data_IF_006375719819
#
_entry.id   IF_006375719819
#
_cell.length_a   1.000
_cell.length_b   1.000
_cell.length_c   1.000
_cell.angle_alpha   90.00
_cell.angle_beta   90.00
_cell.angle_gamma   90.00
#
_symmetry.space_group_name_H-M   'P 1'
#
loop_
_entity.id
_entity.type
_entity.pdbx_description
1 polymer ?
#
# COMPACT_ATOMS: atom_id res chain seq x y z
N UNK A 1 -8.92 8.08 -16.80
CA UNK A 1 -9.30 6.67 -17.17
C UNK A 1 -11.12 6.66 -18.03
N UNK A 2 -11.76 7.16 -16.91
CA UNK A 2 -13.10 7.60 -17.18
C UNK A 2 -13.36 8.04 -18.87
N UNK A 3 -13.62 7.05 -18.93
CA UNK A 3 -14.23 7.67 -20.89
C UNK A 3 -15.72 9.10 -20.93
N UNK A 4 -15.83 9.60 -21.72
CA UNK A 4 -16.87 10.59 -21.71
C UNK A 4 -18.02 10.14 -21.86
N UNK A 5 -19.17 10.88 -20.70
CA UNK A 5 -20.45 10.12 -20.08
C UNK A 5 -20.58 9.30 -19.21
N UNK A 6 -19.45 8.73 -18.38
CA UNK A 6 -19.45 7.79 -17.11
C UNK A 6 -19.82 8.84 -16.01
N UNK A 7 -20.72 8.23 -15.39
CA UNK A 7 -21.56 9.46 -14.25
C UNK A 7 -21.21 8.26 -13.18
N UNK A 8 -21.44 6.75 -12.81
CA UNK A 8 -20.72 6.04 -11.89
C UNK A 8 -19.63 5.04 -12.21
N UNK A 9 -18.97 4.66 -11.01
CA UNK A 9 -18.10 3.64 -11.24
C UNK A 9 -18.08 2.52 -10.09
N UNK A 10 -17.59 1.39 -10.30
CA UNK A 10 -17.87 0.36 -9.27
C UNK A 10 -16.20 -0.43 -9.40
N UNK A 11 -15.76 -0.94 -8.05
CA UNK A 11 -14.63 -1.69 -7.82
C UNK A 11 -14.69 -3.18 -7.81
N UNK A 12 -13.68 -3.74 -8.17
CA UNK A 12 -13.66 -5.20 -7.64
C UNK A 12 -12.22 -5.17 -7.47
N UNK A 13 -11.87 -6.20 -6.59
CA UNK A 13 -10.33 -6.63 -6.36
C UNK A 13 -10.22 -7.82 -5.69
N UNK A 14 -9.03 -8.13 -6.03
CA UNK A 14 -8.57 -9.38 -5.32
C UNK A 14 -8.79 -9.99 -3.47
N UNK A 15 -8.17 -10.72 -3.31
CA UNK A 15 -8.53 -10.85 -1.74
C UNK A 15 -6.95 -10.16 -0.96
N UNK A 16 -6.19 -10.00 -1.61
CA UNK A 16 -4.87 -9.40 -1.43
C UNK A 16 -4.74 -8.38 -1.01
N UNK A 17 -6.18 -7.20 -1.96
CA UNK A 17 -6.01 -6.21 -1.59
C UNK A 17 -7.00 -5.44 -1.41
N UNK A 18 -6.84 -4.29 -0.25
CA UNK A 18 -7.89 -3.26 0.11
C UNK A 18 -8.04 -2.35 -0.83
N UNK A 19 -9.11 -1.74 -0.87
CA UNK A 19 -9.89 -0.34 -1.21
C UNK A 19 -10.59 -0.02 -1.14
N UNK A 20 -10.48 1.56 -0.72
CA UNK A 20 -11.34 2.58 -0.37
C UNK A 20 -11.95 3.54 -1.19
N UNK A 21 -13.02 4.24 -1.29
CA UNK A 21 -13.00 5.27 -2.13
C UNK A 21 -13.22 6.69 -1.32
N UNK A 22 -12.45 7.40 -1.81
CA UNK A 22 -12.09 8.68 -0.89
C UNK A 22 -13.43 9.59 -1.58
N UNK A 23 -14.23 10.35 -1.22
CA UNK A 23 -14.49 11.26 -1.98
C UNK A 23 -14.57 12.62 -1.57
N UNK A 24 -14.59 13.84 -2.18
CA UNK A 24 -14.04 14.88 -1.81
C UNK A 24 -14.81 15.59 -0.95
N UNK A 25 -14.56 16.12 0.04
CA UNK A 25 -15.73 16.64 0.86
C UNK A 25 -16.35 15.61 1.83
N UNK A 26 -16.05 14.34 1.72
CA UNK A 26 -16.61 13.31 2.47
C UNK A 26 -14.97 13.29 3.70
N UNK A 27 -15.32 13.57 5.08
CA UNK A 27 -14.05 13.02 6.32
C UNK A 27 -13.81 11.75 6.26
N UNK A 28 -15.07 10.56 5.96
CA UNK A 28 -14.32 9.40 6.32
C UNK A 28 -14.01 8.60 4.65
N UNK A 29 -13.24 7.63 4.52
CA UNK A 29 -13.40 7.08 3.58
C UNK A 29 -13.95 6.04 3.37
N UNK A 30 -14.58 5.51 2.43
CA UNK A 30 -15.28 4.36 2.22
C UNK A 30 -14.98 2.96 2.03
N UNK A 31 -15.35 1.99 2.51
CA UNK A 31 -14.32 0.51 1.88
C UNK A 31 -15.40 -0.16 1.09
N UNK A 32 -14.74 -0.64 -0.13
CA UNK A 32 -15.44 -1.34 -0.74
C UNK A 32 -15.71 -2.67 -0.41
N UNK A 33 -16.58 -2.95 -0.04
CA UNK A 33 -16.89 -4.34 0.92
C UNK A 33 -18.06 -5.15 0.37
N UNK A 34 -18.77 -4.73 -0.66
CA UNK A 34 -19.49 -5.35 -1.43
C UNK A 34 -19.32 -5.66 -3.31
N UNK A 35 -19.15 -6.69 -3.21
CA UNK A 35 -19.32 -6.87 -4.93
C UNK A 35 -20.91 -6.44 -5.87
N UNK A 36 -20.58 -5.13 -6.15
CA UNK A 36 -22.13 -4.32 -7.09
C UNK A 36 -22.45 -2.89 -6.26
N UNK A 37 -21.64 -2.48 -5.67
CA UNK A 37 -21.80 -1.07 -5.06
C UNK A 37 -21.56 -0.01 -6.30
N UNK A 38 -21.48 1.01 -6.43
CA UNK A 38 -21.71 1.95 -7.30
C UNK A 38 -21.75 3.34 -6.64
N UNK A 39 -20.73 3.88 -6.78
CA UNK A 39 -20.33 5.26 -6.30
C UNK A 39 -20.46 6.05 -7.60
N UNK A 40 -20.75 7.30 -7.36
CA UNK A 40 -21.38 8.23 -8.47
C UNK A 40 -19.32 9.15 -9.06
N UNK A 41 -19.16 9.48 -9.59
CA UNK A 41 -18.15 10.10 -10.71
C UNK A 41 -17.94 11.04 -10.61
N UNK A 42 -17.27 11.90 -9.42
CA UNK A 42 -16.97 13.41 -9.16
C UNK A 42 -15.91 13.65 -9.49
N UNK A 43 -15.50 15.21 -9.55
CA UNK A 43 -14.04 15.08 -9.46
C UNK A 43 -13.48 15.20 -7.91
N UNK A 44 -12.50 14.83 -7.75
CA UNK A 44 -11.44 14.66 -6.68
C UNK A 44 -11.99 13.11 -6.44
N UNK A 45 -12.57 12.38 -6.63
CA UNK A 45 -12.86 11.11 -6.34
C UNK A 45 -11.93 10.05 -6.41
N UNK A 46 -10.93 9.68 -5.62
CA UNK A 46 -9.93 8.89 -5.21
C UNK A 46 -10.30 7.49 -4.91
N UNK A 47 -9.29 6.35 -5.21
CA UNK A 47 -8.98 5.58 -4.80
C UNK A 47 -7.92 5.45 -3.96
N UNK A 48 -8.08 4.72 -2.53
CA UNK A 48 -6.58 4.29 -1.96
C UNK A 48 -6.82 2.79 -1.79
N UNK A 49 -5.80 2.25 -2.40
CA UNK A 49 -5.05 0.71 -2.39
C UNK A 49 -4.08 0.48 -1.79
N UNK A 50 -4.73 -0.65 -0.52
CA UNK A 50 -3.00 -1.31 -0.05
C UNK A 50 -3.35 -2.41 0.06
N UNK A 51 -2.33 -2.99 0.39
CA UNK A 51 -1.88 -4.61 0.44
C UNK A 51 -1.35 -4.84 1.53
N UNK A 52 -1.21 -6.44 2.36
CA UNK A 52 -0.93 -6.73 3.68
C UNK A 52 0.05 -7.45 3.52
N UNK A 53 0.41 -7.85 2.70
CA UNK A 53 1.21 -9.18 2.38
C UNK A 53 2.26 -9.08 0.87
N UNK A 54 3.13 -10.02 1.34
CA UNK A 54 3.67 -9.61 -0.77
C UNK A 54 3.17 -10.43 -1.69
N UNK A 55 2.89 -10.35 -2.96
CA UNK A 55 2.77 -11.71 -4.03
C UNK A 55 3.52 -12.42 -4.05
N UNK A 56 2.60 -13.45 -4.08
CA UNK A 56 3.35 -14.78 -4.57
C UNK A 56 3.50 -15.24 -6.23
N UNK A 57 3.18 -14.16 -7.13
CA UNK A 57 2.95 -14.16 -8.43
C UNK A 57 3.27 -12.62 -8.76
N UNK A 58 4.13 -12.38 -9.82
CA UNK A 58 3.85 -11.23 -10.70
C UNK A 58 2.49 -11.18 -11.22
N UNK A 59 1.44 -10.18 -10.83
CA UNK A 59 0.65 -9.57 -11.24
C UNK A 59 -0.74 -10.09 -10.79
N UNK A 60 -0.21 -11.20 -9.67
CA UNK A 60 -1.41 -12.10 -9.02
C UNK A 60 -2.53 -11.43 -8.47
N UNK A 61 -2.29 -9.94 -8.08
CA UNK A 61 -3.05 -9.23 -7.34
C UNK A 61 -3.63 -7.82 -8.54
N UNK A 62 -5.28 -7.90 -8.36
CA UNK A 62 -5.80 -7.04 -9.42
C UNK A 62 -6.73 -5.92 -8.68
N UNK A 63 -6.67 -4.60 -9.39
CA UNK A 63 -7.72 -3.17 -8.89
C UNK A 63 -9.01 -3.43 -10.18
N UNK A 64 -9.86 -3.51 -10.26
CA UNK A 64 -10.86 -3.28 -11.28
C UNK A 64 -11.86 -2.53 -11.43
N UNK A 65 -11.87 -0.91 -12.25
CA UNK A 65 -12.36 -0.19 -11.50
C UNK A 65 -13.70 -0.29 -13.29
N UNK A 66 -15.16 -0.24 -13.33
CA UNK A 66 -15.87 -0.57 -14.25
C UNK A 66 -17.01 1.06 -13.93
N UNK A 67 -16.70 1.68 -15.59
CA UNK A 67 -17.58 2.76 -15.60
C UNK A 67 -19.08 2.72 -16.21
N UNK A 68 -19.64 3.49 -15.50
CA UNK A 68 -21.20 3.05 -16.02
C UNK A 68 -21.82 4.51 -16.45
N UNK A 69 -22.45 4.94 -17.65
CA UNK A 69 -23.29 6.13 -17.97
C UNK A 69 -24.33 5.76 -17.36
N UNK A 70 -25.32 6.97 -17.54
CA UNK A 70 -26.52 7.26 -17.00
C UNK A 70 -27.62 5.80 -17.44
N UNK A 71 -28.49 5.54 -16.39
CA UNK A 71 -29.38 4.56 -16.60
C UNK A 71 -28.40 3.39 -16.54
N UNK A 72 -27.32 3.31 -15.73
CA UNK A 72 -26.42 2.23 -15.10
C UNK A 72 -25.69 1.27 -16.51
N UNK A 73 -26.01 1.46 -17.40
CA UNK A 73 -25.20 1.06 -18.74
C UNK A 73 -23.76 1.11 -18.33
N UNK A 74 -23.10 0.11 -18.09
CA UNK A 74 -21.63 -0.29 -18.55
C UNK A 74 -20.86 0.21 -19.68
N UNK A 75 -20.12 0.71 -19.60
CA UNK A 75 -19.00 1.52 -20.97
C UNK A 75 -17.92 1.15 -21.13
N UNK A 76 -17.33 1.12 -19.89
CA UNK A 76 -15.70 0.75 -20.33
C UNK A 76 -15.29 -0.06 -18.28
N UNK A 77 -13.96 -0.34 -18.88
CA UNK A 77 -13.49 -0.95 -17.60
C UNK A 77 -11.69 -0.47 -17.82
N UNK A 78 -11.57 0.12 -16.38
CA UNK A 78 -9.60 0.02 -16.31
C UNK A 78 -9.17 -1.18 -15.45
N UNK A 79 -8.11 -0.97 -15.58
CA UNK A 79 -7.56 -2.28 -14.72
C UNK A 79 -6.70 -2.23 -14.05
N UNK A 80 -5.89 -2.27 -12.92
CA UNK A 80 -4.57 -1.74 -11.97
C UNK A 80 -3.74 -3.80 -12.03
N UNK A 81 -2.87 -3.82 -12.51
CA UNK A 81 -2.61 -5.46 -11.66
C UNK A 81 -1.19 -4.67 -11.10
N UNK A 82 -0.98 -5.63 -9.93
CA UNK A 82 -0.27 -5.10 -8.78
C UNK A 82 1.17 -6.63 -8.03
N UNK A 83 2.00 -6.00 -8.04
CA UNK A 83 2.64 -7.16 -7.36
C UNK A 83 3.08 -6.62 -6.34
N UNK A 84 3.24 -6.68 -4.91
CA UNK A 84 3.77 -6.50 -3.69
C UNK A 84 4.91 -6.96 -3.71
N UNK A 85 5.82 -6.17 -2.73
CA UNK A 85 6.87 -7.03 -2.05
C UNK A 85 7.14 -6.18 -1.40
N UNK A 86 7.82 -7.12 -0.02
CA UNK A 86 8.26 -6.40 1.15
C UNK A 86 9.70 -6.09 0.86
N UNK A 87 10.27 -5.08 1.78
CA UNK A 87 11.53 -4.33 0.91
C UNK A 87 11.69 -3.84 3.02
N UNK A 88 12.43 -4.27 3.33
CA UNK A 88 13.54 -3.57 4.57
C UNK A 88 14.14 -3.83 4.67
N UNK A 89 15.53 -3.04 4.90
CA UNK A 89 17.22 -2.73 5.63
C UNK A 89 16.86 -3.02 6.54
N UNK A 90 17.19 -4.05 7.57
CA UNK A 90 17.32 -3.94 8.98
C UNK A 90 18.45 -4.39 9.53
N UNK A 91 18.89 -3.58 11.06
CA UNK A 91 20.11 -3.77 11.46
C UNK A 91 19.45 -3.66 13.34
N UNK A 92 20.55 -3.99 13.94
CA UNK A 92 20.20 -3.95 15.22
C UNK A 92 20.07 -3.14 16.16
N UNK A 93 18.94 -2.21 15.95
CA UNK A 93 18.53 -1.16 16.59
C UNK A 93 18.55 -1.03 18.11
N UNK A 94 17.87 -2.14 18.48
CA UNK A 94 18.12 -2.16 20.30
C UNK A 94 19.15 -2.40 20.99
N UNK A 95 20.08 -2.90 20.49
CA UNK A 95 21.51 -2.90 20.78
C UNK A 95 21.52 -4.29 21.59
N UNK A 96 21.19 -5.02 21.53
CA UNK A 96 20.91 -6.47 21.69
C UNK A 96 21.74 -7.41 21.75
N UNK A 97 22.28 -7.00 19.97
CA UNK A 97 23.61 -8.08 19.13
C UNK A 97 22.89 -8.84 18.05
N UNK A 98 21.39 -8.83 18.01
CA UNK A 98 20.63 -9.39 17.23
C UNK A 98 19.93 -8.26 15.97
N UNK A 99 19.80 -8.84 14.61
CA UNK A 99 19.48 -7.83 13.99
C UNK A 99 17.62 -8.14 14.01
N UNK A 100 16.80 -6.96 14.19
CA UNK A 100 15.73 -7.21 14.31
C UNK A 100 14.97 -6.74 12.96
N UNK A 101 13.88 -7.54 13.10
CA UNK A 101 13.00 -7.27 11.73
C UNK A 101 12.04 -5.89 12.10
N UNK A 102 12.51 -5.35 10.75
CA UNK A 102 11.71 -3.92 10.06
C UNK A 102 11.81 -2.99 11.53
N UNK A 103 12.62 -2.72 12.73
CA UNK A 103 12.70 -1.88 13.96
C UNK A 103 11.99 -0.04 13.47
N UNK A 104 11.61 0.08 14.10
CA UNK A 104 10.58 1.45 13.63
C UNK A 104 11.76 2.71 13.97
N UNK A 105 13.08 2.09 14.66
CA UNK A 105 13.70 3.45 15.63
C UNK A 105 15.01 2.98 14.83
N UNK A 106 15.49 2.31 13.59
CA UNK A 106 16.11 1.92 12.99
C UNK A 106 16.91 3.40 11.88
N UNK A 107 15.83 4.00 11.70
CA UNK A 107 15.97 5.31 10.88
C UNK A 107 16.92 6.41 11.54
N UNK A 108 16.97 6.33 13.17
CA UNK A 108 17.56 7.58 14.26
C UNK A 108 18.39 6.70 15.20
N UNK A 109 19.44 7.51 15.65
CA UNK A 109 20.13 7.18 16.65
C UNK A 109 19.80 8.33 17.47
N UNK A 110 19.80 7.53 18.63
CA UNK A 110 19.67 8.50 20.63
C UNK A 110 20.30 7.78 21.40
N UNK A 111 21.04 8.97 22.12
CA UNK A 111 21.70 8.24 23.23
C UNK A 111 20.41 8.24 24.50
N UNK A 112 21.36 7.60 25.68
CA UNK A 112 20.77 7.40 27.14
C UNK A 112 19.97 5.59 26.99
N UNK A 113 20.06 5.40 28.53
CA UNK A 113 18.95 4.36 28.53
C UNK A 113 17.82 3.72 27.97
N UNK A 114 17.45 4.50 27.12
CA UNK A 114 16.27 3.90 26.21
C UNK A 114 16.43 4.52 24.92
N UNK A 115 17.81 5.06 24.76
CA UNK A 115 18.31 5.23 23.56
C UNK A 115 18.58 3.87 22.27
N UNK A 116 18.41 4.36 21.24
CA UNK A 116 18.79 2.82 20.31
C UNK A 116 19.08 3.86 18.68
N UNK A 117 19.54 2.72 18.08
CA UNK A 117 20.17 2.79 16.60
C UNK A 117 21.18 2.19 16.81
N UNK A 118 21.56 1.22 15.38
CA UNK A 118 22.66 0.34 15.28
C UNK A 118 24.46 1.28 15.58
N UNK A 119 25.07 0.39 16.35
CA UNK A 119 26.23 0.89 16.18
C UNK A 119 27.53 -0.03 15.37
N UNK A 120 28.31 1.03 14.95
CA UNK A 120 29.33 0.43 14.09
C UNK A 120 30.55 0.56 14.56
N UNK A 121 31.28 -0.19 15.13
CA UNK A 121 32.82 -0.06 15.36
C UNK A 121 33.99 -0.03 14.09
N UNK A 122 34.73 0.20 14.65
CA UNK A 122 36.16 0.93 13.44
C UNK A 122 36.67 -0.38 13.73
N UNK A 123 36.68 -1.66 12.87
CA UNK A 123 37.91 -2.22 12.94
C UNK A 123 39.30 -2.15 12.56
N UNK A 124 40.28 -1.76 13.68
CA UNK A 124 41.17 -1.45 13.78
C UNK A 124 42.61 -2.45 14.09
N UNK A 125 41.96 -3.80 13.97
CA UNK A 125 42.72 -5.37 14.29
C UNK A 125 42.95 -5.70 12.70
N UNK A 126 43.96 -6.72 12.55
CA UNK A 126 44.78 -6.94 11.48
C UNK A 126 44.31 -8.82 11.67
N UNK A 127 43.26 -8.52 10.87
CA UNK A 127 42.93 -10.28 10.67
C UNK A 127 43.78 -11.31 9.85
N UNK A 128 44.71 -10.86 9.49
CA UNK A 128 45.70 -11.82 8.29
C UNK A 128 47.25 -11.14 8.97
N UNK A 129 48.37 -12.06 9.28
CA UNK A 129 49.39 -11.74 9.09
C UNK A 129 50.80 -10.95 8.31
#
# INVERSE_FOLDING_TARGET
AAPAGAVAFGVKHTEGVSVEVLLRGCAEPEPVASSGTKWPLHEGTALRVSMSQASSEVNDNKVTVSFYAEGGKPINQAGVFLTGIGISLDVDADQDGVVEKNSPNKASWAWGPEGHGAILPVSCDKEFP
#
